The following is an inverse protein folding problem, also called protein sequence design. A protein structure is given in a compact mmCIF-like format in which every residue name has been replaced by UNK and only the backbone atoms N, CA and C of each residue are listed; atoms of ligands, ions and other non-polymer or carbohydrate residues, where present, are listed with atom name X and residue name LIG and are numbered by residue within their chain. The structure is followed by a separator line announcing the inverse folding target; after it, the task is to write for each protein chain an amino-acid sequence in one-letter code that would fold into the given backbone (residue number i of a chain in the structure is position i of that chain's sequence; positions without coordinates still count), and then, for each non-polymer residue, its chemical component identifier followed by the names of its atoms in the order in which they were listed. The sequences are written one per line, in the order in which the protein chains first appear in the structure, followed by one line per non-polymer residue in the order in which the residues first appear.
data_IF_808609542761
#
_entry.id   IF_808609542761
#
_cell.length_a   1.000
_cell.length_b   1.000
_cell.length_c   1.000
_cell.angle_alpha   90.00
_cell.angle_beta   90.00
_cell.angle_gamma   90.00
#
_symmetry.space_group_name_H-M   'P 1'
#
loop_
_entity.id
_entity.type
_entity.pdbx_description
1 polymer ?
#
# COMPACT_ATOMS: atom_id res chain seq x y z
N UNK A 1 24.67 28.58 -10.49
CA UNK A 1 26.08 28.97 -10.08
C UNK A 1 26.26 27.80 -9.45
N UNK A 2 27.12 26.63 -9.45
CA UNK A 2 27.84 25.77 -8.66
C UNK A 2 28.78 26.24 -7.61
N UNK A 3 28.82 25.71 -6.48
CA UNK A 3 29.79 25.87 -5.42
C UNK A 3 30.21 24.37 -4.62
N UNK A 4 31.02 23.89 -5.53
CA UNK A 4 31.65 22.67 -5.05
C UNK A 4 32.15 23.09 -3.37
N UNK A 5 31.99 22.63 -2.46
CA UNK A 5 33.32 22.21 -0.97
C UNK A 5 33.57 21.04 -0.37
N UNK A 6 34.53 20.30 -1.58
CA UNK A 6 35.40 19.28 -0.99
C UNK A 6 36.01 19.79 0.60
N UNK A 7 35.62 19.11 1.23
CA UNK A 7 36.51 18.83 2.71
C UNK A 7 37.31 17.33 2.76
N UNK A 8 38.91 17.76 2.69
CA UNK A 8 39.52 16.27 2.67
C UNK A 8 40.67 16.58 4.09
N UNK A 9 40.58 15.44 4.81
CA UNK A 9 41.72 15.36 5.53
C UNK A 9 41.18 15.54 6.95
N UNK A 10 41.27 14.39 7.96
CA UNK A 10 42.43 14.03 8.86
C UNK A 10 43.11 12.36 8.56
N UNK A 11 43.94 12.54 8.03
CA UNK A 11 44.75 10.94 8.36
C UNK A 11 45.20 11.37 10.02
N UNK A 12 44.72 10.32 10.75
CA UNK A 12 45.11 9.94 12.10
C UNK A 12 45.91 8.61 12.07
N UNK A 13 47.14 8.31 11.47
CA UNK A 13 47.82 6.81 11.52
C UNK A 13 48.30 6.74 12.60
N UNK A 14 48.10 6.22 13.62
CA UNK A 14 49.64 5.72 14.71
C UNK A 14 49.44 4.30 14.87
N UNK A 15 50.58 3.65 14.49
CA UNK A 15 50.66 1.58 14.73
C UNK A 15 51.33 1.96 16.32
N UNK A 16 50.66 1.44 16.83
CA UNK A 16 51.15 0.95 18.12
C UNK A 16 51.17 -0.40 18.47
N UNK A 17 51.53 -1.72 18.60
CA UNK A 17 50.84 -2.63 19.04
C UNK A 17 50.71 -3.12 20.66
N UNK A 18 49.92 -3.34 20.98
CA UNK A 18 49.44 -3.60 22.89
C UNK A 18 48.44 -4.66 22.83
N UNK A 19 48.76 -5.73 22.91
CA UNK A 19 47.38 -7.06 23.22
C UNK A 19 47.07 -6.22 24.65
N UNK A 20 45.53 -6.39 24.80
CA UNK A 20 44.50 -6.09 25.75
C UNK A 20 43.03 -6.83 25.19
N UNK A 21 42.67 -7.95 25.69
CA UNK A 21 41.31 -8.23 25.61
C UNK A 21 40.38 -7.71 26.24
N UNK A 22 39.70 -6.67 25.40
CA UNK A 22 38.39 -5.75 26.32
C UNK A 22 37.77 -5.17 25.97
N UNK A 23 36.30 -5.99 25.83
CA UNK A 23 35.19 -4.50 25.48
C UNK A 23 35.03 -4.25 24.12
N UNK A 24 34.10 -5.66 23.58
CA UNK A 24 33.42 -4.90 22.37
C UNK A 24 32.69 -3.87 22.61
N UNK A 25 32.73 -2.77 22.29
CA UNK A 25 31.80 -1.71 21.65
C UNK A 25 30.56 -2.29 21.52
N UNK A 26 29.20 -2.63 21.66
CA UNK A 26 28.37 -2.54 21.35
C UNK A 26 27.75 -1.75 20.36
N UNK A 27 28.64 -1.07 18.99
CA UNK A 27 28.03 -0.45 17.79
C UNK A 27 26.51 -0.62 17.93
N UNK A 28 25.54 0.43 18.37
CA UNK A 28 24.12 0.17 18.54
C UNK A 28 23.91 -0.30 16.32
N UNK A 29 22.83 -1.10 16.18
CA UNK A 29 22.59 -1.46 15.03
C UNK A 29 21.76 -0.42 14.36
N UNK A 30 22.01 0.16 13.41
CA UNK A 30 21.55 1.18 12.58
C UNK A 30 20.26 0.43 12.44
N UNK A 31 19.34 1.16 12.60
CA UNK A 31 18.02 0.11 11.76
C UNK A 31 17.71 0.61 10.34
N UNK A 32 17.75 -0.99 9.93
CA UNK A 32 17.90 -1.60 8.60
C UNK A 32 17.16 -0.40 7.70
N UNK A 33 17.57 0.13 6.70
CA UNK A 33 16.82 0.94 5.65
C UNK A 33 15.68 0.54 5.53
N UNK A 34 13.73 0.61 5.23
CA UNK A 34 12.95 0.28 4.95
C UNK A 34 13.42 -0.21 3.14
N UNK A 35 13.08 -1.39 2.88
CA UNK A 35 13.32 -2.45 1.72
C UNK A 35 12.78 -0.84 0.54
N UNK A 36 13.83 -0.54 -0.30
CA UNK A 36 13.08 0.06 -1.34
C UNK A 36 11.67 -0.34 -2.21
N UNK A 37 10.45 0.09 -2.41
CA UNK A 37 9.62 -0.39 -2.95
C UNK A 37 10.44 -0.85 -4.39
N UNK A 38 9.49 -1.83 -4.47
CA UNK A 38 9.79 -2.39 -6.18
C UNK A 38 9.66 -1.82 -6.89
N UNK A 39 10.37 -1.51 -8.46
CA UNK A 39 10.17 -1.25 -9.42
C UNK A 39 8.68 -1.49 -9.82
N UNK A 40 7.63 -0.86 -10.12
CA UNK A 40 6.56 -0.62 -10.93
C UNK A 40 6.30 -1.45 -11.96
N UNK A 41 6.07 -3.08 -12.02
CA UNK A 41 5.34 -3.76 -13.29
C UNK A 41 4.15 -4.15 -13.67
N UNK A 42 3.79 -3.94 -14.76
CA UNK A 42 2.36 -4.51 -15.69
C UNK A 42 2.52 -5.80 -15.67
N UNK A 43 3.33 -6.91 -14.74
CA UNK A 43 3.13 -7.97 -14.47
C UNK A 43 2.37 -8.35 -13.36
N UNK A 44 1.27 -8.92 -13.51
CA UNK A 44 0.67 -9.34 -11.80
C UNK A 44 1.60 -10.54 -11.19
N UNK A 45 1.14 -10.16 -9.68
CA UNK A 45 2.08 -11.31 -9.25
C UNK A 45 1.50 -12.68 -8.74
N UNK A 46 2.02 -13.57 -9.26
CA UNK A 46 2.08 -15.07 -9.37
C UNK A 46 1.03 -15.33 -8.20
N UNK A 47 1.11 -14.80 -6.93
CA UNK A 47 0.30 -15.36 -5.45
C UNK A 47 -1.10 -15.05 -6.33
N UNK A 48 -1.24 -14.15 -7.14
CA UNK A 48 -3.14 -13.87 -7.29
C UNK A 48 -3.57 -14.55 -8.43
N UNK A 49 -2.42 -15.24 -9.32
CA UNK A 49 -3.41 -16.17 -10.58
C UNK A 49 -3.10 -17.83 -10.32
N UNK A 50 -4.20 -18.02 -11.11
CA UNK A 50 -4.75 -19.64 -11.42
C UNK A 50 -3.56 -19.97 -11.92
N UNK A 51 -3.46 -21.69 -12.05
CA UNK A 51 -2.70 -22.58 -12.74
C UNK A 51 -2.79 -22.23 -14.37
N UNK A 52 -3.96 -21.75 -14.50
CA UNK A 52 -4.04 -21.11 -16.55
C UNK A 52 -3.56 -19.94 -16.53
N UNK A 53 -3.36 -19.04 -15.82
CA UNK A 53 -2.63 -17.78 -15.69
C UNK A 53 -3.80 -16.30 -15.46
N UNK A 54 -4.89 -17.05 -15.33
CA UNK A 54 -5.77 -15.84 -14.96
C UNK A 54 -5.71 -15.35 -13.55
N UNK A 55 -6.46 -14.06 -13.63
CA UNK A 55 -6.24 -14.05 -12.28
C UNK A 55 -7.73 -14.86 -10.81
N UNK A 56 -7.10 -14.98 -9.95
CA UNK A 56 -8.26 -15.74 -9.30
C UNK A 56 -9.28 -15.29 -8.39
N UNK A 57 -10.81 -15.40 -8.75
CA UNK A 57 -11.76 -14.45 -8.66
C UNK A 57 -11.64 -13.70 -6.94
N UNK A 58 -10.85 -14.13 -5.93
CA UNK A 58 -10.01 -13.38 -4.77
C UNK A 58 -9.37 -12.37 -5.23
N UNK A 59 -8.59 -12.40 -5.84
CA UNK A 59 -7.37 -11.50 -6.56
C UNK A 59 -8.31 -10.48 -7.01
N UNK A 60 -9.23 -10.78 -8.35
CA UNK A 60 -10.31 -9.47 -8.77
C UNK A 60 -10.75 -8.94 -7.69
N UNK A 61 -11.02 -9.26 -6.74
CA UNK A 61 -11.95 -8.31 -5.83
C UNK A 61 -10.91 -7.49 -4.84
N UNK A 62 -9.47 -8.44 -4.51
CA UNK A 62 -8.45 -7.31 -4.08
C UNK A 62 -8.39 -6.41 -4.91
N UNK A 63 -8.40 -6.62 -6.27
CA UNK A 63 -7.61 -5.77 -7.43
C UNK A 63 -8.21 -4.01 -7.33
N UNK A 64 -9.65 -4.58 -7.20
CA UNK A 64 -11.07 -3.43 -7.61
C UNK A 64 -11.39 -3.19 -6.23
N UNK A 65 -10.63 -3.61 -5.19
CA UNK A 65 -10.79 -2.59 -3.95
C UNK A 65 -9.25 -1.42 -3.95
N UNK A 66 -8.78 -2.02 -4.30
CA UNK A 66 -6.97 -1.71 -4.32
C UNK A 66 -7.33 -0.44 -4.89
N UNK A 67 -7.81 -0.39 -6.23
CA UNK A 67 -8.34 0.46 -7.36
C UNK A 67 -9.10 1.96 -6.40
N UNK A 68 -10.29 1.06 -6.11
CA UNK A 68 -10.86 2.48 -5.35
C UNK A 68 -10.45 2.84 -3.87
N UNK A 69 -9.33 2.29 -3.21
CA UNK A 69 -8.50 2.95 -2.47
C UNK A 69 -7.25 4.07 -3.05
N UNK A 70 -6.13 3.68 -4.22
CA UNK A 70 -6.43 4.71 -4.57
C UNK A 70 -6.97 5.63 -5.53
N UNK A 71 -8.07 5.52 -6.00
CA UNK A 71 -9.15 6.19 -6.22
C UNK A 71 -9.28 7.32 -4.88
N UNK A 72 -9.90 7.12 -4.10
CA UNK A 72 -9.95 7.81 -2.65
C UNK A 72 -8.99 8.64 -2.25
N UNK A 73 -7.80 8.08 -2.60
CA UNK A 73 -6.39 8.63 -1.58
C UNK A 73 -5.93 9.90 -3.27
N UNK A 74 -6.68 9.88 -4.46
CA UNK A 74 -6.39 10.61 -5.40
C UNK A 74 -7.63 11.72 -5.31
N UNK A 75 -9.14 11.43 -4.93
CA UNK A 75 -9.85 12.41 -4.58
C UNK A 75 -9.92 12.96 -3.39
N UNK A 76 -9.26 12.52 -2.51
CA UNK A 76 -8.88 13.27 -0.42
C UNK A 76 -10.25 13.48 -0.05
N UNK A 77 -10.97 12.29 -0.57
CA UNK A 77 -12.78 11.58 0.24
C UNK A 77 -12.21 10.74 1.52
N UNK A 78 -11.20 9.96 1.50
CA UNK A 78 -10.34 9.22 2.62
C UNK A 78 -8.74 10.08 3.29
N UNK A 79 -9.12 10.20 5.00
CA UNK A 79 -8.30 10.37 5.05
C UNK A 79 -7.13 9.12 5.51
N UNK A 80 -5.27 9.17 5.63
CA UNK A 80 -4.52 7.96 5.78
C UNK A 80 -5.06 6.66 7.23
N UNK A 81 -5.83 7.12 7.70
CA UNK A 81 -6.12 6.26 8.70
C UNK A 81 -7.35 5.69 8.70
N UNK A 82 -8.20 6.06 7.44
CA UNK A 82 -9.47 5.27 7.20
C UNK A 82 -9.18 4.49 6.07
N UNK A 83 -8.33 5.05 5.35
CA UNK A 83 -7.68 3.92 4.08
C UNK A 83 -6.75 2.87 4.79
N UNK A 84 -6.14 3.08 5.59
CA UNK A 84 -5.65 1.49 6.16
C UNK A 84 -6.48 1.14 7.18
N UNK A 85 -7.93 1.57 7.97
CA UNK A 85 -8.93 0.94 8.30
C UNK A 85 -9.35 -0.08 7.23
N UNK A 86 -9.61 0.37 5.76
CA UNK A 86 -10.53 -0.38 4.86
C UNK A 86 -9.71 -1.43 4.61
N UNK A 87 -7.99 -1.12 4.05
CA UNK A 87 -7.37 -2.23 3.62
C UNK A 87 -7.26 -3.34 5.07
N UNK A 88 -7.43 -2.99 5.96
CA UNK A 88 -7.31 -3.97 7.53
C UNK A 88 -8.45 -4.72 7.19
N UNK A 89 -9.86 -4.20 7.22
CA UNK A 89 -10.81 -4.62 7.02
C UNK A 89 -11.18 -5.97 5.64
N UNK A 90 -10.83 -5.00 4.55
CA UNK A 90 -10.57 -6.07 3.42
C UNK A 90 -9.88 -7.51 3.69
N UNK A 91 -8.24 -7.31 4.39
CA UNK A 91 -7.63 -7.99 4.48
C UNK A 91 -8.24 -9.48 5.13
N UNK A 92 -8.81 -8.83 6.37
CA UNK A 92 -9.44 -9.23 7.64
C UNK A 92 -11.07 -10.19 6.92
N UNK A 93 -11.51 -9.59 5.93
CA UNK A 93 -12.90 -10.70 5.41
C UNK A 93 -11.82 -11.49 4.55
N UNK A 94 -10.97 -11.48 3.51
CA UNK A 94 -10.45 -12.14 2.58
C UNK A 94 -9.72 -13.72 3.39
N UNK A 95 -9.56 -13.44 4.81
CA UNK A 95 -8.50 -14.23 5.41
C UNK A 95 -9.40 -14.94 6.10
N UNK A 96 -10.53 -14.61 6.38
CA UNK A 96 -11.68 -15.30 6.74
C UNK A 96 -12.23 -16.32 5.62
N UNK A 97 -12.36 -16.10 4.28
CA UNK A 97 -12.27 -16.71 3.34
C UNK A 97 -11.63 -17.83 2.73
N UNK A 98 -10.28 -17.69 3.69
CA UNK A 98 -9.04 -18.50 3.57
C UNK A 98 -8.06 -18.03 2.53
N UNK A 99 -8.02 -16.91 2.08
CA UNK A 99 -7.09 -16.21 1.40
C UNK A 99 -5.96 -16.17 2.23
N UNK A 100 -4.70 -16.90 1.79
CA UNK A 100 -3.33 -16.30 3.31
C UNK A 100 -3.31 -14.69 2.73
N UNK A 101 -2.90 -13.93 3.61
CA UNK A 101 -2.63 -13.03 4.12
C UNK A 101 -1.42 -11.90 3.31
N UNK A 102 -0.02 -12.90 2.96
CA UNK A 102 0.77 -12.19 2.29
C UNK A 102 0.05 -12.55 0.95
N UNK A 103 -0.48 -13.80 0.41
CA UNK A 103 -0.89 -13.54 -0.79
C UNK A 103 -1.86 -12.34 -1.36
N UNK A 104 -2.64 -11.85 -0.05
CA UNK A 104 -3.76 -10.59 -0.36
C UNK A 104 -2.86 -9.98 -0.01
N UNK A 105 -2.03 -9.43 0.56
CA UNK A 105 -0.86 -8.37 1.13
C UNK A 105 -0.16 -7.76 -0.74
N UNK A 106 0.49 -9.21 -1.50
CA UNK A 106 0.89 -8.73 -2.73
C UNK A 106 0.43 -8.09 -3.81
N UNK A 107 -1.28 -8.83 -3.99
CA UNK A 107 -1.88 -8.49 -4.74
C UNK A 107 -2.23 -7.18 -4.47
N UNK A 108 -2.43 -6.60 -3.18
CA UNK A 108 -3.33 -5.63 -3.25
C UNK A 108 -2.19 -4.35 -3.42
N UNK A 109 -0.84 -4.42 -3.13
CA UNK A 109 0.04 -3.60 -3.06
C UNK A 109 0.37 -3.43 -4.28
N UNK A 110 0.56 -4.42 -5.46
CA UNK A 110 0.68 -4.58 -6.36
C UNK A 110 -0.75 -3.58 -7.26
N UNK A 111 -1.81 -3.86 -7.12
CA UNK A 111 -2.70 -2.88 -7.34
C UNK A 111 -2.67 -1.40 -7.53
N UNK A 112 -2.90 -1.54 -5.84
CA UNK A 112 -2.98 0.14 -5.83
C UNK A 112 -1.84 0.72 -6.25
N UNK A 113 -0.75 0.54 -6.01
CA UNK A 113 0.85 0.94 -6.60
C UNK A 113 0.29 1.30 -8.15
N UNK A 114 -0.18 0.30 -9.28
CA UNK A 114 -0.95 0.31 -10.65
C UNK A 114 -1.82 1.10 -10.53
N UNK A 115 -3.23 1.32 -10.15
CA UNK A 115 -3.75 2.13 -10.21
C UNK A 115 -3.38 3.91 -9.40
N UNK A 116 -2.69 3.94 -8.66
CA UNK A 116 -1.88 5.48 -8.15
C UNK A 116 -1.32 5.92 -9.56
N UNK A 117 -0.39 4.85 -10.31
CA UNK A 117 0.69 5.23 -11.47
C UNK A 117 -0.43 6.06 -12.12
N UNK A 118 -1.68 5.31 -12.79
CA UNK A 118 -2.43 4.99 -14.06
C UNK A 118 -3.48 6.50 -13.50
N UNK A 119 -3.85 6.61 -12.50
CA UNK A 119 -4.37 7.82 -12.14
C UNK A 119 -3.49 8.82 -11.94
N UNK A 120 -2.12 9.09 -11.67
CA UNK A 120 -1.08 10.14 -12.00
C UNK A 120 -0.89 10.80 -13.23
N UNK A 121 -1.23 9.65 -14.24
CA UNK A 121 -1.27 9.93 -15.54
C UNK A 121 -2.42 10.14 -16.46
N UNK A 122 -3.67 10.40 -15.63
CA UNK A 122 -5.02 10.66 -16.46
C UNK A 122 -5.27 12.19 -16.31
N UNK A 123 -5.82 12.99 -17.09
CA UNK A 123 -6.23 14.39 -17.26
C UNK A 123 -6.83 14.28 -16.65
N UNK A 124 -6.73 15.62 -15.42
CA UNK A 124 -7.73 16.16 -14.11
C UNK A 124 -8.76 16.02 -14.67
N UNK A 125 -9.73 16.07 -15.99
CA UNK A 125 -11.16 15.79 -16.23
C UNK A 125 -11.89 14.62 -16.00
N UNK A 126 -10.87 13.83 -16.40
CA UNK A 126 -11.17 11.80 -16.06
C UNK A 126 -10.64 12.07 -14.70
N UNK A 127 -10.07 12.41 -13.98
CA UNK A 127 -10.33 12.15 -12.25
C UNK A 127 -11.25 12.79 -11.74
N UNK A 128 -11.47 14.03 -11.88
CA UNK A 128 -12.99 14.50 -11.53
C UNK A 128 -14.00 13.82 -12.08
N UNK A 129 -14.27 13.51 -12.84
CA UNK A 129 -15.10 12.48 -13.30
C UNK A 129 -15.28 11.27 -12.37
N UNK A 130 -14.03 10.96 -12.50
CA UNK A 130 -13.87 9.55 -11.54
C UNK A 130 -13.87 9.35 -9.93
N UNK A 131 -13.87 10.75 -9.81
CA UNK A 131 -14.33 11.09 -8.03
C UNK A 131 -15.64 11.22 -7.50
N UNK A 132 -16.33 12.15 -8.75
CA UNK A 132 -17.63 12.42 -8.34
C UNK A 132 -18.28 11.12 -8.72
N UNK A 133 -17.59 10.48 -9.61
CA UNK A 133 -18.40 8.72 -9.57
C UNK A 133 -18.80 8.14 -8.20
N UNK A 134 -17.04 8.06 -7.50
CA UNK A 134 -17.12 7.86 -6.30
C UNK A 134 -17.86 7.99 -5.28
N UNK A 135 -17.61 9.23 -5.26
CA UNK A 135 -18.98 9.84 -4.01
C UNK A 135 -20.09 9.39 -4.72
N UNK A 136 -20.73 9.19 -5.70
CA UNK A 136 -22.17 8.50 -6.15
C UNK A 136 -22.42 7.10 -5.39
N UNK A 137 -21.42 6.41 -5.67
CA UNK A 137 -21.05 5.43 -5.01
C UNK A 137 -21.21 5.24 -4.02
N UNK A 138 -20.49 5.77 -3.31
CA UNK A 138 -20.28 5.85 -1.33
C UNK A 138 -21.83 6.25 -1.15
N UNK A 139 -22.57 7.64 -1.41
CA UNK A 139 -23.60 7.41 -0.84
C UNK A 139 -24.67 6.40 -1.36
N UNK A 140 -24.95 6.12 -2.41
CA UNK A 140 -25.53 5.17 -2.77
C UNK A 140 -25.38 3.63 -1.77
N UNK A 141 -24.09 3.51 -1.49
CA UNK A 141 -23.93 2.28 -0.69
C UNK A 141 -24.92 2.42 0.81
N UNK A 142 -24.16 3.92 1.22
CA UNK A 142 -24.76 4.32 2.65
C UNK A 142 -26.03 4.25 2.76
N UNK A 143 -26.80 5.02 1.93
CA UNK A 143 -28.46 4.44 1.13
C UNK A 143 -28.65 3.21 1.83
N UNK A 144 -28.20 2.11 1.00
CA UNK A 144 -28.75 1.06 0.78
C UNK A 144 -28.57 0.19 2.38
N UNK A 145 -27.06 0.67 2.74
CA UNK A 145 -27.20 0.18 4.10
C UNK A 145 -27.57 0.60 5.04
N UNK A 146 -28.51 2.05 5.21
CA UNK A 146 -29.61 2.35 6.28
C UNK A 146 -31.18 1.62 5.98
N UNK A 147 -31.11 1.22 4.46
CA UNK A 147 -32.58 0.23 4.17
C UNK A 147 -32.32 -0.86 4.88
N UNK A 148 -31.54 -1.37 4.53
CA UNK A 148 -30.84 -2.74 5.17
C UNK A 148 -30.93 -2.64 6.68
N UNK A 149 -30.77 -1.67 7.33
CA UNK A 149 -30.88 -1.49 8.92
C UNK A 149 -32.44 -1.53 9.15
N UNK A 150 -32.97 -0.59 8.59
CA UNK A 150 -33.92 -0.64 8.64
C UNK A 150 -34.97 -1.69 9.23
N UNK A 151 -34.73 -3.02 7.51
CA UNK A 151 -35.38 -4.12 7.42
C UNK A 151 -34.84 -5.54 8.37
N UNK A 152 -33.60 -4.75 9.50
CA UNK A 152 -32.99 -5.48 10.40
C UNK A 152 -34.04 -5.73 11.37
N UNK A 153 -34.74 -4.95 11.92
CA UNK A 153 -35.22 -4.37 12.87
C UNK A 153 -36.56 -4.82 13.08
N UNK A 154 -36.84 -5.57 13.87
CA UNK A 154 -38.38 -6.42 14.11
C UNK A 154 -39.69 -5.19 14.00
N UNK A 155 -40.50 -6.09 13.26
CA UNK A 155 -41.32 -4.46 13.83
C UNK A 155 -42.22 -4.63 15.06
N UNK A 156 -41.84 -3.18 15.76
CA UNK A 156 -42.51 -2.86 17.09
C UNK A 156 -44.15 -3.21 17.55
#
# INVERSE_FOLDING_TARGET
MPLAAALALALGACSGGGDDPGEGAVVPAQPAPAPEPEPLTDQIPDEGLEADGRMAPWAVAVQIGATMHALGEACGQHDAASLRQMRAGQRADMTAGGVDGARFDAVWDWAHRHASAKIAEQPAEELEKGCARLIEMEEEAARMGEVMQQMALPPS
#
